data_IF_864709156034
#
_entry.id   IF_864709156034
#
_cell.length_a   1.000
_cell.length_b   1.000
_cell.length_c   1.000
_cell.angle_alpha   90.00
_cell.angle_beta   90.00
_cell.angle_gamma   90.00
#
_symmetry.space_group_name_H-M   'P 1'
#
loop_
_entity.id
_entity.type
_entity.pdbx_description
1 polymer ?
#
# COMPACT_ATOMS: atom_id res chain seq x y z
N UNK A 1 18.46 -9.70 10.75
CA UNK A 1 18.34 -8.01 10.21
C UNK A 1 16.94 -8.03 10.16
N UNK A 2 16.52 -6.76 10.02
CA UNK A 2 15.10 -6.27 10.01
C UNK A 2 14.66 -5.83 8.23
N UNK A 3 13.89 -6.87 8.08
CA UNK A 3 13.26 -6.90 6.91
C UNK A 3 13.10 -5.45 6.50
N UNK A 4 12.97 -4.83 4.86
CA UNK A 4 12.56 -3.76 4.59
C UNK A 4 11.19 -3.89 3.63
N UNK A 5 10.85 -2.83 3.49
CA UNK A 5 9.71 -2.55 2.87
C UNK A 5 9.73 -0.98 1.55
N UNK A 6 9.52 -1.29 0.32
CA UNK A 6 10.12 -0.23 -0.75
C UNK A 6 8.58 -0.45 -1.22
N UNK A 7 8.36 1.08 -1.65
CA UNK A 7 7.26 1.35 -2.45
C UNK A 7 7.31 2.32 -3.31
N UNK A 8 6.78 2.36 -4.53
CA UNK A 8 7.10 3.22 -5.93
C UNK A 8 5.53 3.66 -5.96
N UNK A 9 5.32 4.64 -6.51
CA UNK A 9 3.95 5.29 -7.03
C UNK A 9 4.24 6.36 -7.97
N UNK A 10 3.40 6.12 -9.45
CA UNK A 10 3.73 7.13 -10.48
C UNK A 10 1.89 7.06 -11.47
N UNK A 11 2.14 8.34 -11.34
CA UNK A 11 1.33 9.00 -12.69
C UNK A 11 1.20 8.91 -13.66
N UNK A 12 1.08 8.69 -14.88
CA UNK A 12 1.46 8.88 -16.45
C UNK A 12 0.61 9.56 -16.97
N UNK A 13 0.36 10.06 -17.85
CA UNK A 13 -0.36 11.05 -19.06
C UNK A 13 -1.24 10.51 -19.43
N UNK A 14 -1.42 8.76 -19.68
CA UNK A 14 -2.15 7.53 -20.33
C UNK A 14 -2.24 6.94 -19.64
N UNK A 15 -3.37 5.76 -20.25
CA UNK A 15 -3.77 5.14 -19.59
C UNK A 15 -2.42 3.80 -19.70
N UNK A 16 -2.58 3.27 -18.94
CA UNK A 16 -1.33 1.98 -18.88
C UNK A 16 -1.83 0.86 -19.43
N UNK A 17 -1.15 0.16 -20.92
CA UNK A 17 -1.85 -1.18 -21.21
C UNK A 17 -0.48 -2.28 -20.45
N UNK A 18 -1.13 -3.47 -20.22
CA UNK A 18 -0.39 -4.76 -19.49
C UNK A 18 0.91 -4.96 -20.28
N UNK A 19 1.10 -4.35 -21.57
CA UNK A 19 2.41 -4.87 -22.02
C UNK A 19 3.41 -3.61 -21.84
N UNK A 20 2.82 -2.02 -21.55
CA UNK A 20 3.53 -1.10 -20.73
C UNK A 20 4.90 -1.59 -20.01
N UNK A 21 4.27 -2.57 -18.97
CA UNK A 21 5.11 -2.59 -17.83
C UNK A 21 5.45 -4.39 -18.15
N UNK A 22 7.09 -4.25 -18.37
CA UNK A 22 7.67 -5.38 -18.17
C UNK A 22 8.70 -5.62 -17.42
N UNK A 23 8.70 -4.87 -16.71
CA UNK A 23 9.26 -5.32 -15.43
C UNK A 23 8.68 -6.29 -14.36
N UNK A 24 9.48 -7.67 -14.44
CA UNK A 24 9.61 -8.77 -13.16
C UNK A 24 9.36 -8.42 -12.01
N UNK A 25 9.19 -9.17 -11.28
CA UNK A 25 9.27 -8.77 -9.81
C UNK A 25 10.74 -8.82 -9.32
N UNK A 26 11.15 -7.50 -8.81
CA UNK A 26 12.31 -6.75 -8.41
C UNK A 26 13.57 -8.28 -8.11
N UNK A 27 14.68 -8.23 -8.58
CA UNK A 27 15.40 -9.45 -8.02
C UNK A 27 15.85 -9.00 -6.77
N UNK A 28 15.74 -10.16 -6.14
CA UNK A 28 16.03 -10.46 -4.61
C UNK A 28 14.97 -10.03 -3.44
N UNK A 29 14.35 -9.56 -4.22
CA UNK A 29 13.15 -9.54 -2.83
C UNK A 29 12.56 -10.07 -2.66
N UNK A 30 12.06 -10.45 -1.41
CA UNK A 30 11.16 -11.82 -0.67
C UNK A 30 9.79 -12.22 -1.25
N UNK A 31 9.47 -10.58 -1.46
CA UNK A 31 8.26 -10.75 -2.29
C UNK A 31 7.99 -9.73 -2.86
N UNK A 32 7.04 -9.17 -3.92
CA UNK A 32 6.59 -8.28 -4.86
C UNK A 32 5.52 -7.93 -5.26
N UNK A 33 4.75 -6.99 -5.42
CA UNK A 33 3.31 -6.83 -6.33
C UNK A 33 3.52 -5.49 -6.81
N UNK A 34 2.59 -5.67 -7.84
CA UNK A 34 2.55 -4.28 -8.76
C UNK A 34 0.92 -4.24 -8.78
N UNK A 35 0.81 -3.14 -8.92
CA UNK A 35 -0.80 -2.79 -9.32
C UNK A 35 -1.56 -1.62 -10.06
N UNK A 36 -2.62 -1.61 -10.52
CA UNK A 36 -3.10 0.23 -10.55
C UNK A 36 -3.70 0.46 -9.53
N UNK A 37 -4.12 1.78 -9.82
CA UNK A 37 -5.00 2.26 -8.70
C UNK A 37 -6.53 1.93 -8.92
N UNK A 38 -7.54 1.10 -7.56
CA UNK A 38 -8.66 1.06 -8.26
C UNK A 38 -9.43 1.99 -7.61
N UNK A 39 -10.49 2.75 -8.22
CA UNK A 39 -12.29 3.22 -7.63
C UNK A 39 -13.18 2.41 -7.85
N UNK A 40 -13.76 2.80 -6.70
CA UNK A 40 -14.77 2.29 -6.02
C UNK A 40 -16.14 3.39 -6.90
N UNK A 41 -16.77 2.45 -7.52
CA UNK A 41 -18.11 3.52 -7.80
C UNK A 41 -19.47 3.33 -6.84
N UNK A 42 -20.45 3.90 -7.16
CA UNK A 42 -21.18 4.04 -6.39
C UNK A 42 -22.07 2.44 -5.69
N UNK A 43 -22.28 1.66 -7.04
CA UNK A 43 -22.72 0.33 -6.63
C UNK A 43 -21.73 -0.40 -5.92
N UNK A 44 -20.79 -0.05 -5.75
CA UNK A 44 -19.35 -0.98 -4.88
C UNK A 44 -18.43 -1.82 -5.52
N UNK A 45 -18.62 -1.13 -7.14
CA UNK A 45 -18.00 -2.46 -8.40
C UNK A 45 -16.47 -1.54 -8.46
N UNK A 46 -15.80 -2.29 -8.78
CA UNK A 46 -14.13 -1.86 -8.68
C UNK A 46 -14.10 -1.18 -10.17
N UNK A 47 -13.13 -0.21 -10.79
CA UNK A 47 -12.84 0.24 -11.93
C UNK A 47 -11.01 0.28 -11.88
N UNK A 48 -10.27 -0.31 -12.67
CA UNK A 48 -8.46 0.59 -12.89
C UNK A 48 -8.80 1.72 -13.28
N UNK A 49 -7.50 2.56 -12.32
CA UNK A 49 -7.23 3.66 -12.67
C UNK A 49 -5.68 3.41 -13.49
N UNK A 50 -5.60 3.30 -14.66
CA UNK A 50 -4.64 2.77 -15.18
C UNK A 50 -3.44 3.97 -15.22
N UNK A 51 -3.52 5.25 -15.27
CA UNK A 51 -2.65 6.08 -15.35
C UNK A 51 -1.97 6.38 -13.86
N UNK A 52 -2.59 5.45 -13.14
CA UNK A 52 -1.53 5.21 -11.61
C UNK A 52 -1.05 3.80 -11.47
N UNK A 53 0.01 4.02 -11.51
CA UNK A 53 1.00 2.56 -11.05
C UNK A 53 1.61 2.57 -9.57
N UNK A 54 1.39 1.50 -8.89
CA UNK A 54 2.08 1.49 -7.85
C UNK A 54 2.95 -0.22 -7.65
N UNK A 55 4.35 -0.22 -7.36
CA UNK A 55 5.53 -1.12 -7.06
C UNK A 55 5.73 -1.34 -5.62
N UNK A 56 5.67 -2.86 -5.04
CA UNK A 56 5.55 -3.12 -3.34
C UNK A 56 6.66 -3.35 -3.81
N UNK A 57 7.85 -4.02 -2.93
CA UNK A 57 8.56 -5.04 -2.25
C UNK A 57 8.81 -4.90 -1.32
N UNK A 58 9.04 -6.31 -0.29
CA UNK A 58 9.41 -7.08 0.89
C UNK A 58 11.15 -7.48 0.42
N UNK A 59 12.13 -6.58 1.34
CA UNK A 59 13.21 -7.01 0.77
C UNK A 59 13.73 -7.86 2.19
N UNK A 60 15.21 -8.45 2.70
CA UNK A 60 15.60 -9.19 3.36
C UNK A 60 16.00 -8.09 4.19
N UNK A 61 16.87 -6.86 3.91
CA UNK A 61 17.05 -6.00 4.77
C UNK A 61 17.02 -4.78 4.30
N UNK A 62 17.16 -3.55 4.93
CA UNK A 62 17.00 -2.16 4.60
C UNK A 62 18.50 -1.95 3.34
N UNK A 63 19.47 -2.83 2.82
CA UNK A 63 20.37 -2.19 2.83
C UNK A 63 19.79 -3.02 1.24
N UNK A 64 19.29 -3.42 1.28
CA UNK A 64 18.62 -4.38 -0.56
C UNK A 64 17.60 -3.53 -0.92
N UNK A 65 16.56 -3.31 -0.17
CA UNK A 65 15.75 -2.33 -0.66
C UNK A 65 16.22 -0.75 -1.05
N UNK A 66 17.65 -0.22 -0.11
CA UNK A 66 17.97 1.14 -0.53
C UNK A 66 18.52 0.99 -1.76
N UNK A 67 19.37 -0.13 -2.00
CA UNK A 67 19.70 -0.77 -3.10
C UNK A 67 19.64 0.17 -4.19
N UNK A 68 17.62 -1.05 -4.32
CA UNK A 68 16.91 -1.29 -5.31
C UNK A 68 16.41 0.11 -5.59
N UNK A 69 15.93 1.08 -4.63
CA UNK A 69 15.26 2.50 -5.13
C UNK A 69 16.69 3.62 -5.43
N UNK A 70 17.89 3.42 -5.08
CA UNK A 70 18.63 4.37 -5.73
C UNK A 70 18.99 3.79 -7.39
N UNK A 71 18.33 2.81 -8.05
CA UNK A 71 18.38 2.14 -9.45
C UNK A 71 16.84 2.00 -9.92
N UNK A 72 15.92 2.91 -9.22
CA UNK A 72 14.59 2.89 -9.46
C UNK A 72 13.95 2.92 -10.94
N UNK A 73 14.89 3.97 -11.85
CA UNK A 73 14.79 4.14 -13.02
C UNK A 73 15.11 2.99 -13.89
N UNK A 74 16.54 2.52 -13.56
CA UNK A 74 17.01 1.18 -14.49
C UNK A 74 15.99 0.04 -14.17
N UNK A 75 15.57 -0.14 -12.85
CA UNK A 75 15.00 -1.20 -12.33
C UNK A 75 13.00 -0.97 -13.23
N UNK A 76 13.12 0.04 -12.64
CA UNK A 76 11.47 0.26 -13.54
C UNK A 76 11.36 1.58 -14.30
N UNK A 77 12.02 1.43 -16.08
CA UNK A 77 12.50 1.94 -16.93
C UNK A 77 10.91 3.33 -17.47
N UNK A 78 9.80 2.57 -16.99
CA UNK A 78 8.48 2.85 -17.32
C UNK A 78 8.55 4.51 -16.31
N UNK A 79 9.25 4.71 -15.06
CA UNK A 79 9.43 5.89 -14.62
C UNK A 79 9.55 7.10 -15.06
N UNK A 80 10.53 6.81 -16.32
CA UNK A 80 11.07 7.92 -17.16
C UNK A 80 9.85 8.74 -17.88
N UNK A 81 8.64 8.26 -18.07
CA UNK A 81 7.54 8.50 -18.44
C UNK A 81 6.43 9.05 -17.64
N UNK A 82 6.76 9.09 -16.12
CA UNK A 82 5.79 9.56 -15.71
C UNK A 82 5.80 11.22 -15.16
N UNK A 83 4.65 11.58 -14.93
CA UNK A 83 4.28 13.07 -14.73
C UNK A 83 4.88 13.08 -13.07
N UNK A 84 4.40 12.41 -12.36
CA UNK A 84 4.02 12.55 -10.65
C UNK A 84 4.87 11.16 -10.72
N UNK A 85 5.49 11.32 -9.64
CA UNK A 85 6.23 9.92 -8.81
C UNK A 85 6.79 10.27 -7.54
N UNK A 86 6.39 9.33 -6.60
CA UNK A 86 7.44 9.06 -5.13
C UNK A 86 7.64 7.29 -4.89
N UNK A 87 8.51 8.12 -4.19
CA UNK A 87 9.45 6.23 -3.50
C UNK A 87 9.66 6.73 -2.08
N UNK A 88 9.28 5.09 -1.90
CA UNK A 88 9.75 5.48 -0.11
C UNK A 88 10.15 3.83 0.69
N UNK A 89 11.17 4.07 1.62
CA UNK A 89 11.58 2.61 2.24
C UNK A 89 11.06 2.54 3.57
N UNK A 90 10.64 1.93 3.85
CA UNK A 90 9.62 1.42 5.14
C UNK A 90 10.60 0.40 5.91
N UNK A 91 9.59 0.66 7.21
CA UNK A 91 10.24 -0.64 8.23
C UNK A 91 9.17 -1.08 8.80
N UNK A 92 8.79 -2.15 8.64
CA UNK A 92 7.36 -2.59 9.28
C UNK A 92 8.02 -2.90 11.02
N UNK A 93 7.07 -3.01 11.73
CA UNK A 93 7.19 -2.90 13.40
C UNK A 93 6.32 -3.64 13.78
N UNK A 94 4.94 -3.33 13.49
CA UNK A 94 3.71 -4.23 14.02
C UNK A 94 3.27 -4.76 12.64
N UNK A 95 2.94 -6.16 12.88
CA UNK A 95 1.69 -6.92 12.01
C UNK A 95 0.57 -8.13 12.52
N UNK A 96 -0.49 -8.16 11.88
CA UNK A 96 -1.22 -8.62 12.06
C UNK A 96 -2.43 -9.55 10.98
N UNK A 97 -2.70 -10.34 10.98
CA UNK A 97 -3.16 -11.03 10.08
C UNK A 97 -2.43 -11.89 8.97
N UNK A 98 -2.90 -12.74 8.14
CA UNK A 98 -2.34 -13.17 7.29
C UNK A 98 -2.17 -12.27 6.32
N UNK A 99 -0.87 -11.65 5.16
CA UNK A 99 -0.55 -11.03 4.34
C UNK A 99 -0.92 -12.53 3.51
N UNK A 100 -1.93 -12.72 2.70
CA UNK A 100 -1.68 -13.62 1.48
C UNK A 100 -1.02 -13.69 0.44
N UNK A 101 0.23 -12.62 0.86
CA UNK A 101 1.25 -12.42 -0.66
C UNK A 101 1.67 -13.51 -1.19
N UNK A 102 2.00 -14.83 -0.71
CA UNK A 102 2.50 -16.05 -1.31
C UNK A 102 2.20 -16.60 -2.10
N UNK A 103 2.24 -16.44 -3.68
CA UNK A 103 2.20 -17.81 -4.72
C UNK A 103 1.48 -18.19 -4.54
N UNK A 104 1.69 -19.65 -3.29
CA UNK A 104 1.29 -20.27 -2.87
C UNK A 104 -0.22 -20.40 -2.04
N UNK A 105 -0.81 -19.33 -1.62
CA UNK A 105 -2.26 -19.32 -1.08
C UNK A 105 -1.88 -19.61 0.62
N UNK A 106 -0.52 -20.32 1.28
CA UNK A 106 -0.79 -20.54 2.00
C UNK A 106 -0.23 -19.01 2.70
N UNK A 107 -0.44 -19.37 3.88
CA UNK A 107 -1.09 -18.00 4.93
C UNK A 107 0.40 -17.73 5.89
N UNK A 108 1.30 -17.70 5.42
CA UNK A 108 2.93 -17.54 6.40
C UNK A 108 3.03 -16.16 6.89
N UNK A 109 3.20 -15.64 7.92
CA UNK A 109 3.69 -14.30 7.82
C UNK A 109 4.99 -13.98 7.10
N UNK A 110 5.23 -12.95 6.26
CA UNK A 110 6.20 -12.41 5.71
C UNK A 110 7.05 -12.21 6.27
N UNK A 111 6.43 -11.62 7.53
CA UNK A 111 7.28 -10.46 8.30
C UNK A 111 7.90 -11.76 9.19
N UNK A 112 9.15 -11.57 8.99
CA UNK A 112 10.29 -12.68 10.26
C UNK A 112 10.69 -11.96 11.03
N UNK A 113 11.46 -10.45 10.56
CA UNK A 113 12.25 -9.66 11.42
C UNK A 113 11.49 -8.13 11.68
N UNK A 114 10.21 -8.11 12.60
CA UNK A 114 10.45 -6.65 12.62
C UNK A 114 10.72 -5.64 13.51
N UNK A 115 11.22 -4.36 12.74
CA UNK A 115 11.89 -3.19 13.44
C UNK A 115 11.34 -2.69 14.75
N UNK A 116 12.20 -1.75 15.10
CA UNK A 116 11.38 -1.24 16.33
C UNK A 116 10.68 -0.26 16.25
N UNK A 117 9.53 -0.60 17.14
CA UNK A 117 8.60 0.98 17.47
C UNK A 117 8.87 2.35 17.18
N UNK A 118 8.44 3.46 16.49
CA UNK A 118 9.06 4.93 15.93
C UNK A 118 8.64 5.37 17.37
N UNK A 119 9.15 6.66 17.31
CA UNK A 119 8.99 7.30 18.37
C UNK A 119 7.90 8.14 17.78
N UNK A 120 6.63 8.76 18.87
CA UNK A 120 5.44 8.97 18.60
C UNK A 120 5.34 10.03 17.32
N UNK A 121 6.15 10.68 16.92
CA UNK A 121 6.15 12.11 16.51
C UNK A 121 6.40 11.44 14.68
N UNK A 122 6.60 10.76 14.14
CA UNK A 122 7.39 10.07 13.19
C UNK A 122 6.29 9.68 12.20
N UNK A 123 5.86 10.17 11.14
CA UNK A 123 5.32 9.41 10.22
C UNK A 123 5.48 7.94 9.97
N UNK A 124 3.87 7.63 9.93
CA UNK A 124 3.62 5.89 9.92
C UNK A 124 2.84 5.31 8.53
N UNK A 125 3.43 4.33 8.09
CA UNK A 125 2.98 3.93 6.86
C UNK A 125 1.79 2.43 7.55
N UNK A 126 0.61 2.78 6.39
CA UNK A 126 -0.05 1.40 7.02
C UNK A 126 -0.34 0.49 5.66
N UNK A 127 0.02 -0.54 5.66
CA UNK A 127 -0.89 -1.29 4.84
C UNK A 127 -1.68 -2.16 5.56
N UNK A 128 -3.05 -2.22 5.03
CA UNK A 128 -4.00 -3.31 4.42
C UNK A 128 -4.13 -3.88 3.77
N UNK A 129 -4.52 -5.16 3.96
CA UNK A 129 -5.08 -6.65 2.42
C UNK A 129 -6.22 -6.90 3.10
N UNK A 130 -7.26 -7.09 2.09
CA UNK A 130 -7.96 -7.63 2.65
C UNK A 130 -8.52 -8.45 1.11
N UNK A 131 -8.41 -10.06 1.41
CA UNK A 131 -8.72 -10.54 0.28
C UNK A 131 -10.38 -10.60 -0.23
N UNK A 132 -10.63 -11.17 -1.29
CA UNK A 132 -11.83 -11.11 -2.01
C UNK A 132 -11.86 -12.50 -2.01
N UNK A 133 -12.24 -13.39 -1.28
CA UNK A 133 -12.72 -14.87 -1.49
C UNK A 133 -13.55 -14.95 -3.01
N UNK A 134 -14.97 -14.70 -2.89
CA UNK A 134 -15.61 -14.78 -4.09
C UNK A 134 -16.41 -13.37 -4.28
N UNK A 135 -16.88 -13.19 -5.79
CA UNK A 135 -17.16 -12.22 -6.22
C UNK A 135 -18.39 -12.07 -6.05
N UNK A 136 -19.28 -11.06 -4.63
CA UNK A 136 -20.55 -11.30 -4.27
C UNK A 136 -20.84 -10.07 -3.51
N UNK A 137 -21.95 -10.08 -2.44
CA UNK A 137 -22.16 -9.54 -1.66
C UNK A 137 -21.39 -8.35 -0.66
N UNK A 138 -20.51 -9.49 -0.65
CA UNK A 138 -19.40 -9.26 0.66
C UNK A 138 -18.51 -8.33 -0.19
N UNK A 139 -17.94 -8.56 -1.69
CA UNK A 139 -16.90 -7.27 -2.50
C UNK A 139 -18.01 -6.16 -2.50
N UNK A 140 -19.24 -5.80 -2.84
CA UNK A 140 -20.09 -4.86 -3.24
C UNK A 140 -20.14 -4.38 -1.75
N UNK A 141 -20.37 -4.68 -0.58
CA UNK A 141 -20.40 -4.31 0.78
C UNK A 141 -18.63 -3.69 0.61
N UNK A 142 -17.90 -4.26 0.52
CA UNK A 142 -16.62 -3.91 0.85
C UNK A 142 -16.34 -2.89 0.34
N UNK A 143 -16.30 -2.57 -0.92
CA UNK A 143 -16.25 -1.47 -1.90
C UNK A 143 -16.83 -0.28 -1.89
N UNK A 144 -18.55 -0.28 -0.95
CA UNK A 144 -18.75 0.48 -0.98
C UNK A 144 -18.14 1.21 0.71
N UNK A 145 -18.10 0.25 1.49
CA UNK A 145 -17.71 0.87 2.52
C UNK A 145 -15.59 1.13 2.34
N UNK A 146 -15.36 0.58 1.81
CA UNK A 146 -14.09 1.51 1.44
C UNK A 146 -14.06 2.89 0.77
N UNK A 147 -15.19 2.65 -0.33
CA UNK A 147 -15.32 4.56 -0.78
C UNK A 147 -15.62 5.26 0.45
N UNK A 148 -16.55 4.91 1.32
CA UNK A 148 -16.70 5.96 2.53
C UNK A 148 -15.63 6.02 3.48
N UNK A 149 -14.53 5.52 3.55
CA UNK A 149 -13.41 5.65 4.49
C UNK A 149 -12.25 6.24 3.80
N UNK A 150 -12.71 6.14 2.21
CA UNK A 150 -11.62 7.11 1.78
C UNK A 150 -11.92 8.49 1.73
N UNK A 151 -13.16 8.60 1.38
CA UNK A 151 -14.06 10.13 1.33
C UNK A 151 -13.56 10.81 3.21
N UNK A 152 -14.05 9.47 3.89
CA UNK A 152 -13.63 10.23 5.37
C UNK A 152 -12.14 10.79 5.78
N UNK A 153 -11.22 9.90 5.25
CA UNK A 153 -9.96 10.25 5.34
C UNK A 153 -9.23 11.19 4.06
N UNK A 154 -9.76 11.48 3.34
CA UNK A 154 -9.32 12.71 2.02
C UNK A 154 -9.56 13.89 2.96
N UNK A 155 -10.43 13.72 4.28
CA UNK A 155 -10.75 15.22 4.56
C UNK A 155 -9.89 15.28 6.41
N UNK A 156 -9.28 14.38 6.51
CA UNK A 156 -8.13 14.26 7.81
C UNK A 156 -6.79 15.17 7.23
N UNK A 157 -6.91 16.08 7.44
CA UNK A 157 -5.46 16.66 7.51
C UNK A 157 -3.93 16.24 8.05
N UNK A 158 -4.37 14.93 8.86
CA UNK A 158 -3.44 13.88 9.26
C UNK A 158 -3.40 12.53 8.51
N UNK A 159 -3.68 12.73 7.23
CA UNK A 159 -3.48 11.57 6.09
C UNK A 159 -2.61 12.21 5.21
N UNK A 160 -1.50 12.12 4.72
CA UNK A 160 -0.95 12.44 4.03
C UNK A 160 -0.85 11.99 2.53
N UNK A 161 -1.14 10.85 2.66
CA UNK A 161 -1.67 10.22 1.20
C UNK A 161 -2.17 8.84 1.76
N UNK A 162 -3.48 8.12 0.19
CA UNK A 162 -4.09 7.19 0.76
C UNK A 162 -3.85 6.66 -0.75
N UNK A 163 -4.12 5.43 -1.18
CA UNK A 163 -3.72 4.81 -2.06
C UNK A 163 -4.81 3.23 -2.21
N UNK A 164 -5.67 3.07 -3.05
CA UNK A 164 -5.48 1.61 -2.84
C UNK A 164 -5.41 0.76 -4.40
N UNK A 165 -4.99 -0.64 -4.05
CA UNK A 165 -4.77 -1.01 -5.66
C UNK A 165 -5.50 -2.09 -5.75
N UNK A 166 -5.28 -2.59 -7.22
CA UNK A 166 -5.98 -3.90 -8.08
C UNK A 166 -4.74 -4.59 -8.25
N UNK A 167 -4.21 -5.50 -7.80
CA UNK A 167 -3.01 -6.45 -8.12
C UNK A 167 -3.17 -6.75 -9.75
N UNK A 168 -1.74 -6.98 -10.12
CA UNK A 168 -1.97 -7.66 -11.88
C UNK A 168 -2.10 -8.93 -12.05
N UNK A 169 -1.60 -9.43 -11.14
CA UNK A 169 -1.15 -10.86 -10.85
C UNK A 169 -2.32 -11.58 -9.96
N UNK A 170 -4.22 -11.44 -10.74
CA UNK A 170 -5.16 -11.86 -10.28
C UNK A 170 -6.18 -12.11 -8.86
N UNK A 171 -4.84 -12.05 -8.29
CA UNK A 171 -5.14 -11.91 -6.76
C UNK A 171 -6.56 -11.50 -6.57
N UNK A 172 -7.83 -11.76 -5.79
CA UNK A 172 -8.25 -10.92 -5.38
C UNK A 172 -8.29 -10.17 -4.16
N UNK A 173 -6.94 -9.64 -4.17
CA UNK A 173 -6.87 -8.56 -2.91
C UNK A 173 -7.17 -7.35 -3.50
N UNK A 174 -7.27 -6.33 -2.23
CA UNK A 174 -7.50 -4.89 -2.51
C UNK A 174 -6.39 -4.51 -1.38
N UNK A 175 -5.07 -4.02 -1.86
CA UNK A 175 -4.34 -3.65 -0.62
C UNK A 175 -4.69 -1.94 -0.85
N UNK A 176 -4.70 -1.45 0.66
CA UNK A 176 -4.85 -0.25 0.83
C UNK A 176 -3.80 0.31 1.63
N UNK A 177 -2.86 1.90 0.92
CA UNK A 177 -2.13 1.74 1.25
C UNK A 177 -2.15 3.31 1.80
N UNK A 178 -2.10 3.63 3.35
CA UNK A 178 -1.75 5.17 3.55
C UNK A 178 -0.66 5.75 4.45
N UNK A 179 -0.43 6.83 4.30
CA UNK A 179 1.12 7.39 5.21
C UNK A 179 0.13 8.39 6.17
N UNK A 180 0.74 8.82 7.27
CA UNK A 180 0.31 9.43 8.41
C UNK A 180 1.21 9.98 8.79
N UNK A 181 0.68 11.52 9.88
CA UNK A 181 1.83 12.24 9.72
C UNK A 181 2.37 11.48 11.55
N UNK A 182 1.69 10.37 12.02
CA UNK A 182 2.40 9.73 13.05
C UNK A 182 0.97 8.84 13.78
N UNK A 183 1.76 7.48 14.68
CA UNK A 183 0.99 6.80 14.69
C UNK A 183 -0.33 6.46 16.06
N UNK A 184 -0.85 7.71 16.58
CA UNK A 184 -1.94 8.12 16.72
C UNK A 184 -2.69 8.86 16.28
N UNK A 185 -2.87 9.44 15.05
CA UNK A 185 -3.67 9.62 14.17
C UNK A 185 -4.02 8.68 13.43
N UNK A 186 -3.64 7.42 13.27
CA UNK A 186 -3.69 6.07 12.61
C UNK A 186 -4.77 5.34 13.62
N UNK A 187 -4.56 5.60 15.06
CA UNK A 187 -5.01 5.01 16.01
C UNK A 187 -6.62 5.97 16.34
N UNK A 188 -6.72 7.00 16.13
CA UNK A 188 -7.74 8.04 15.89
C UNK A 188 -8.16 7.59 15.06
N UNK A 189 -8.27 7.72 13.35
CA UNK A 189 -8.87 7.48 12.67
C UNK A 189 -9.43 6.18 12.60
N UNK A 190 -8.92 4.85 12.74
CA UNK A 190 -8.70 3.33 12.89
C UNK A 190 -10.38 3.60 14.08
N UNK A 191 -10.02 3.82 15.14
CA UNK A 191 -11.07 3.36 16.25
C UNK A 191 -12.52 4.65 16.41
N UNK A 192 -12.44 5.64 16.14
CA UNK A 192 -13.01 7.27 16.30
C UNK A 192 -14.29 7.34 15.15
N UNK A 193 -13.39 5.95 13.92
CA UNK A 193 -14.39 7.12 12.84
C UNK A 193 -15.49 6.04 11.97
N UNK A 194 -16.83 6.21 12.06
CA UNK A 194 -17.90 5.63 12.07
C UNK A 194 -17.74 4.90 10.49
N UNK A 195 -17.32 5.69 9.26
CA UNK A 195 -17.10 4.66 8.59
C UNK A 195 -16.24 3.80 9.02
N UNK A 196 -15.28 3.51 9.46
CA UNK A 196 -14.12 2.40 9.59
C UNK A 196 -14.34 1.54 10.08
N UNK A 197 -14.90 1.99 11.17
CA UNK A 197 -15.60 0.54 12.17
C UNK A 197 -16.75 0.19 11.25
N UNK A 198 -17.56 0.87 10.71
CA UNK A 198 -18.65 0.32 9.73
C UNK A 198 -17.69 -0.97 8.78
N UNK A 199 -16.89 -0.68 7.97
CA UNK A 199 -15.70 -1.08 6.85
C UNK A 199 -15.49 -2.34 7.84
N UNK A 200 -15.06 -2.25 8.98
CA UNK A 200 -14.58 -3.29 9.97
C UNK A 200 -15.36 -4.58 9.54
N UNK A 201 -16.77 -4.15 9.83
CA UNK A 201 -18.06 -5.30 10.31
C UNK A 201 -17.82 -5.95 8.77
N UNK A 202 -17.44 -5.27 7.84
CA UNK A 202 -17.96 -5.70 6.50
C UNK A 202 -16.98 -6.81 6.09
N UNK A 203 -15.83 -6.58 6.66
CA UNK A 203 -14.65 -7.99 6.79
C UNK A 203 -14.55 -9.03 7.48
N UNK A 204 -15.91 -9.07 8.00
CA UNK A 204 -15.85 -10.90 8.44
C UNK A 204 -17.03 -10.97 7.86
N UNK A 205 -17.54 -10.57 6.34
CA UNK A 205 -18.30 -10.96 5.63
C UNK A 205 -17.90 -12.26 5.39
N UNK A 206 -18.84 -13.34 4.98
CA UNK A 206 -18.01 -15.09 4.44
C UNK A 206 -17.81 -14.87 2.69
N UNK A 207 -18.08 -14.16 2.26
CA UNK A 207 -17.09 -13.81 0.77
C UNK A 207 -15.96 -13.01 0.69
N UNK A 208 -15.56 -12.67 2.06
CA UNK A 208 -13.95 -11.96 2.10
C UNK A 208 -13.64 -13.02 2.73
N UNK A 209 -12.30 -13.08 2.18
CA UNK A 209 -11.16 -13.55 2.92
C UNK A 209 -10.52 -12.90 3.90
N UNK A 210 -9.17 -13.57 3.96
CA UNK A 210 -8.47 -13.23 5.64
C UNK A 210 -8.12 -11.72 5.17
N UNK A 211 -7.76 -11.23 6.02
CA UNK A 211 -7.22 -9.65 6.33
C UNK A 211 -5.74 -9.65 6.83
N UNK A 212 -5.44 -8.58 6.54
CA UNK A 212 -4.16 -8.02 7.23
C UNK A 212 -3.82 -6.84 7.79
N UNK A 213 -2.67 -6.20 8.26
CA UNK A 213 -2.95 -4.76 9.05
C UNK A 213 -1.14 -4.46 9.43
N UNK A 214 -0.46 -4.19 8.44
CA UNK A 214 0.77 -3.88 8.92
C UNK A 214 1.33 -2.31 9.01
N UNK A 215 2.01 -1.88 10.17
CA UNK A 215 2.72 -0.23 10.20
C UNK A 215 4.02 -0.87 9.81
N UNK A 216 4.47 0.59 9.20
CA UNK A 216 5.41 0.30 8.80
C UNK A 216 6.51 2.18 9.52
N UNK A 217 7.40 2.08 9.49
CA UNK A 217 8.21 3.48 10.04
C UNK A 217 8.34 3.84 8.53
N UNK A 218 8.09 5.24 8.16
CA UNK A 218 8.92 5.49 6.59
C UNK A 218 10.56 6.08 7.13
N UNK A 219 11.25 5.53 6.45
CA UNK A 219 12.38 5.77 6.94
C UNK A 219 12.93 6.63 6.26
N UNK A 220 12.26 6.86 4.82
CA UNK A 220 13.29 7.51 3.92
C UNK A 220 11.96 7.97 2.31
N UNK A 221 12.19 8.68 1.98
CA UNK A 221 11.42 9.12 1.02
C UNK A 221 11.57 9.93 -0.30
N UNK A 222 11.59 9.96 -1.26
CA UNK A 222 11.70 11.03 -2.60
C UNK A 222 10.56 11.13 -3.25
N UNK A 223 10.34 12.36 -3.83
CA UNK A 223 9.66 12.27 -4.93
C UNK A 223 8.30 13.37 -4.23
N UNK A 224 7.22 13.54 -4.80
CA UNK A 224 6.65 14.21 -4.81
C UNK A 224 4.60 13.81 -4.62
N UNK A 225 3.74 13.59 -4.33
CA UNK A 225 2.68 13.01 -4.59
C UNK A 225 1.12 14.05 -4.41
N UNK A 226 0.53 14.20 -5.47
CA UNK A 226 -0.86 15.33 -5.34
C UNK A 226 -0.16 17.08 -4.36
N UNK A 227 0.78 17.25 -5.05
CA UNK A 227 1.24 18.37 -4.48
C UNK A 227 2.04 18.47 -3.14
N UNK A 228 2.16 17.11 -2.08
CA UNK A 228 3.05 16.82 -1.31
C UNK A 228 4.02 16.51 -1.67
N UNK A 229 5.20 16.95 -1.15
CA UNK A 229 6.40 16.36 -0.81
C UNK A 229 6.93 15.42 0.07
N UNK A 230 6.96 14.38 -0.72
CA UNK A 230 7.18 13.33 0.33
C UNK A 230 8.45 13.17 1.26
N UNK A 231 9.64 13.88 0.36
CA UNK A 231 11.49 13.94 0.96
C UNK A 231 11.56 14.86 1.90
N UNK A 232 10.09 15.60 2.10
CA UNK A 232 10.25 16.62 3.95
C UNK A 232 9.44 15.33 4.73
N UNK A 233 8.50 14.62 4.51
CA UNK A 233 7.94 13.84 5.92
C UNK A 233 8.88 12.49 5.79
N UNK A 234 10.17 12.19 5.04
CA UNK A 234 10.61 11.08 5.48
C UNK A 234 11.89 11.80 6.62
N UNK A 235 11.84 10.09 7.29
CA UNK A 235 13.15 11.30 8.73
C UNK A 235 14.56 11.49 8.23
N UNK A 236 14.31 13.10 8.70
CA UNK A 236 15.63 13.11 8.55
C UNK A 236 16.43 12.58 9.67
N UNK A 237 17.46 11.50 9.29
CA UNK A 237 18.15 11.12 10.25
C UNK A 237 18.74 9.77 10.00
N UNK A 238 20.02 9.81 9.55
CA UNK A 238 20.61 8.42 8.82
C UNK A 238 21.15 7.16 9.71
#
# INVERSE_FOLDING_TARGET
MAQAFTIISARFPRDLSATDDTSGGPEGADFALAGSEVAWNEAGLPSRNRTIRTWIALWPDRDAGRRFLKRRVENIPLLTQAEEWWSGLLLPYQSHGDLNWHPDGKAASVFHDLGPRPKSSRPVFVLTTLGIGNPGEGMIAFGKGTRAVRQAFSDLPSVILEQQLLPDDQRLDAPTLSLWENEGAVISAAYRSDPHRSAMKVADHPDLARGSFTRMTLLWAEGSWEGVNLREKGAVGG
#
